data_IF_664849818501
#
_entry.id   IF_664849818501
#
_cell.length_a   1.000
_cell.length_b   1.000
_cell.length_c   1.000
_cell.angle_alpha   90.00
_cell.angle_beta   90.00
_cell.angle_gamma   90.00
#
_symmetry.space_group_name_H-M   'P 1'
#
loop_
_entity.id
_entity.type
_entity.pdbx_description
1 polymer ?
#
# COMPACT_ATOMS: atom_id res chain seq x y z
N UNK A 1 -55.40 -6.00 -44.66
CA UNK A 1 -54.31 -7.15 -44.62
C UNK A 1 -53.69 -7.18 -43.43
N UNK A 2 -54.19 -8.54 -42.64
CA UNK A 2 -53.59 -9.34 -42.32
C UNK A 2 -51.76 -9.73 -42.51
N UNK A 3 -51.18 -10.00 -41.83
CA UNK A 3 -51.01 -11.05 -40.74
C UNK A 3 -50.02 -10.88 -39.60
N UNK A 4 -49.55 -11.88 -38.84
CA UNK A 4 -48.58 -12.11 -37.76
C UNK A 4 -48.06 -11.84 -36.71
N UNK A 5 -48.14 -12.33 -35.59
CA UNK A 5 -48.91 -13.48 -34.74
C UNK A 5 -48.60 -13.94 -33.24
N UNK A 6 -49.29 -14.10 -32.88
CA UNK A 6 -49.19 -14.36 -31.29
C UNK A 6 -48.69 -15.57 -30.96
N UNK A 7 -47.99 -15.45 -30.16
CA UNK A 7 -47.37 -17.20 -29.46
C UNK A 7 -47.02 -16.52 -27.65
N UNK A 8 -47.98 -16.32 -26.70
CA UNK A 8 -47.64 -16.11 -25.29
C UNK A 8 -47.12 -17.20 -24.61
N UNK A 9 -47.72 -17.25 -23.28
CA UNK A 9 -46.93 -18.43 -22.35
C UNK A 9 -45.66 -17.31 -21.89
N UNK A 10 -45.40 -17.47 -20.24
CA UNK A 10 -47.12 -17.56 -19.69
C UNK A 10 -46.10 -16.66 -18.16
N UNK A 11 -47.07 -16.03 -17.41
CA UNK A 11 -47.24 -15.48 -15.98
C UNK A 11 -47.51 -16.31 -15.16
N UNK A 12 -46.15 -16.44 -14.40
CA UNK A 12 -46.75 -16.91 -12.57
C UNK A 12 -45.77 -16.39 -11.78
N UNK A 13 -46.63 -15.21 -11.30
CA UNK A 13 -46.58 -14.84 -10.10
C UNK A 13 -46.07 -15.67 -9.24
N UNK A 14 -44.95 -15.06 -8.17
CA UNK A 14 -44.85 -15.46 -6.46
C UNK A 14 -43.53 -14.39 -6.31
N UNK A 15 -44.39 -13.50 -5.62
CA UNK A 15 -43.39 -13.25 -4.22
C UNK A 15 -42.72 -13.88 -3.31
N UNK A 16 -41.60 -13.57 -3.43
CA UNK A 16 -40.65 -13.98 -2.26
C UNK A 16 -39.86 -12.90 -2.12
N UNK A 17 -40.28 -11.83 -1.40
CA UNK A 17 -38.82 -11.03 -0.56
C UNK A 17 -38.02 -11.39 -0.02
N UNK A 18 -36.88 -12.12 -0.35
CA UNK A 18 -36.08 -12.60 0.09
C UNK A 18 -35.19 -11.40 0.59
N UNK A 19 -35.25 -11.31 2.16
CA UNK A 19 -34.49 -10.45 3.00
C UNK A 19 -33.23 -10.25 2.13
N UNK A 20 -32.86 -9.03 2.33
CA UNK A 20 -31.59 -8.73 2.39
C UNK A 20 -30.17 -8.48 3.07
N UNK A 21 -29.48 -9.69 2.79
CA UNK A 21 -28.05 -9.88 3.35
C UNK A 21 -27.34 -10.02 2.42
N UNK A 22 -26.81 -8.37 2.57
CA UNK A 22 -25.63 -8.33 2.29
C UNK A 22 -24.97 -6.42 2.58
N UNK A 23 -24.56 -6.52 3.92
CA UNK A 23 -23.14 -6.10 4.72
C UNK A 23 -22.65 -7.55 4.96
N UNK A 24 -20.99 -7.25 4.26
CA UNK A 24 -20.20 -6.14 5.16
C UNK A 24 -19.32 -5.84 3.53
N UNK A 25 -19.48 -4.62 2.76
CA UNK A 25 -17.70 -4.26 2.33
C UNK A 25 -17.69 -2.98 2.93
N UNK A 26 -17.77 -3.11 3.80
CA UNK A 26 -16.73 -1.16 4.39
C UNK A 26 -15.86 -1.35 3.01
N UNK A 27 -15.62 -0.21 2.32
CA UNK A 27 -14.30 -0.05 1.68
C UNK A 27 -13.58 0.94 3.34
N UNK A 28 -13.00 0.28 3.99
CA UNK A 28 -11.79 0.50 4.62
C UNK A 28 -10.66 0.75 3.48
N UNK A 29 -10.43 1.72 3.15
CA UNK A 29 -9.33 2.14 2.87
C UNK A 29 -8.48 1.65 3.81
N UNK A 30 -7.69 0.47 3.00
CA UNK A 30 -6.50 -0.39 3.60
C UNK A 30 -5.66 0.37 3.76
N UNK A 31 -5.37 1.16 4.59
CA UNK A 31 -4.66 1.77 5.37
C UNK A 31 -3.81 0.28 5.54
N UNK A 32 -2.63 0.26 4.94
CA UNK A 32 -1.70 -1.13 5.28
C UNK A 32 -1.06 -0.78 6.35
N UNK A 33 -1.27 -1.94 7.39
CA UNK A 33 -0.28 -1.57 8.18
C UNK A 33 1.03 -1.91 7.70
N UNK A 34 1.92 -1.07 8.02
CA UNK A 34 3.04 -1.55 7.64
C UNK A 34 3.43 -2.36 8.48
N UNK A 35 3.42 -3.42 9.16
CA UNK A 35 3.86 -4.38 9.61
C UNK A 35 5.83 -4.74 9.06
N UNK A 36 6.37 -5.27 9.85
CA UNK A 36 7.74 -6.05 9.50
C UNK A 36 7.06 -7.07 7.80
N UNK A 37 6.34 -7.58 7.98
CA UNK A 37 5.68 -8.88 7.07
C UNK A 37 5.45 -7.61 5.74
N UNK A 38 4.76 -6.29 6.16
CA UNK A 38 4.33 -5.52 5.11
C UNK A 38 5.46 -4.68 4.28
N UNK A 39 6.55 -4.77 5.05
CA UNK A 39 7.90 -3.14 4.70
C UNK A 39 8.72 -3.57 3.68
N UNK A 40 8.68 -5.24 3.20
CA UNK A 40 8.90 -5.56 1.64
C UNK A 40 8.21 -5.14 0.48
N UNK A 41 6.81 -5.39 0.35
CA UNK A 41 6.37 -4.64 -0.37
C UNK A 41 6.38 -3.48 -0.56
N UNK A 42 5.87 -2.71 0.47
CA UNK A 42 6.17 -1.41 0.34
C UNK A 42 7.19 -0.71 0.32
N UNK A 43 8.76 -1.25 0.61
CA UNK A 43 9.80 -0.77 -0.09
C UNK A 43 9.77 -0.93 -1.40
N UNK A 44 9.58 -2.33 -2.29
CA UNK A 44 9.74 -2.41 -3.71
C UNK A 44 8.44 -1.37 -4.33
N UNK A 45 7.76 -0.76 -3.71
CA UNK A 45 6.52 0.07 -4.93
C UNK A 45 6.77 1.42 -4.14
N UNK A 46 7.65 1.55 -3.56
CA UNK A 46 7.70 3.31 -3.16
C UNK A 46 9.34 3.49 -2.64
N UNK A 47 9.92 2.93 -2.16
CA UNK A 47 11.49 2.88 -2.04
C UNK A 47 12.63 2.80 -2.76
N UNK A 48 12.31 1.80 -3.36
CA UNK A 48 12.93 1.09 -4.69
C UNK A 48 13.79 1.91 -5.18
N UNK A 49 12.74 3.00 -5.95
CA UNK A 49 13.16 3.58 -6.88
C UNK A 49 14.62 4.22 -7.28
N UNK A 50 14.60 4.87 -6.04
CA UNK A 50 15.71 5.90 -5.38
C UNK A 50 16.72 5.19 -4.22
N UNK A 51 16.41 4.02 -4.04
CA UNK A 51 17.55 3.42 -2.45
C UNK A 51 18.05 2.16 -3.49
N UNK A 52 17.25 1.97 -4.52
CA UNK A 52 17.98 0.36 -4.82
C UNK A 52 17.40 -0.65 -4.40
N UNK A 53 17.37 -2.04 -5.23
CA UNK A 53 17.06 -3.14 -4.27
C UNK A 53 17.33 -3.63 -3.35
N UNK A 54 18.76 -3.39 -2.70
CA UNK A 54 19.39 -3.40 -1.37
C UNK A 54 19.69 -2.70 -0.58
N UNK A 55 18.79 -1.38 -0.64
CA UNK A 55 18.90 -0.13 -0.26
C UNK A 55 20.12 0.48 -0.10
N UNK A 56 21.21 0.42 -1.23
CA UNK A 56 22.53 0.69 -1.75
C UNK A 56 22.86 1.53 -2.04
N UNK A 57 21.96 2.62 -2.13
CA UNK A 57 21.81 3.97 -2.28
C UNK A 57 21.47 4.80 -2.02
N UNK A 58 22.00 6.35 -1.43
CA UNK A 58 21.06 7.26 -0.88
C UNK A 58 20.38 6.95 0.84
N UNK A 59 21.29 5.71 1.08
CA UNK A 59 20.75 5.12 2.36
C UNK A 59 21.94 5.26 3.32
N UNK A 60 22.23 5.81 4.56
CA UNK A 60 23.45 5.76 5.60
C UNK A 60 22.86 4.83 6.29
N UNK A 61 23.01 3.38 6.73
CA UNK A 61 22.88 2.88 7.86
C UNK A 61 23.29 3.21 9.41
N UNK A 62 24.55 4.10 9.33
CA UNK A 62 25.37 4.24 10.66
C UNK A 62 24.73 5.45 11.35
N UNK A 63 23.57 6.17 10.24
CA UNK A 63 22.87 7.13 11.44
C UNK A 63 22.17 6.66 12.44
N UNK A 64 21.82 7.45 13.36
CA UNK A 64 20.74 6.94 14.75
C UNK A 64 19.20 6.56 14.10
N UNK A 65 18.61 5.51 14.70
CA UNK A 65 17.70 5.28 14.01
C UNK A 65 16.22 6.21 14.35
N UNK A 66 15.81 7.05 15.76
CA UNK A 66 15.53 8.34 15.50
C UNK A 66 15.67 9.20 14.16
N UNK A 67 16.80 9.50 13.40
CA UNK A 67 17.05 10.20 12.48
C UNK A 67 16.62 9.51 10.92
N UNK A 68 16.93 8.06 11.04
CA UNK A 68 16.56 7.42 9.91
C UNK A 68 14.91 7.40 9.80
N UNK A 69 14.18 7.15 11.28
CA UNK A 69 13.00 7.01 11.22
C UNK A 69 11.90 8.32 10.86
N UNK A 70 12.73 9.78 11.04
CA UNK A 70 12.41 10.97 11.08
C UNK A 70 12.35 11.53 9.53
N UNK A 71 13.36 10.66 9.03
CA UNK A 71 13.56 11.00 7.72
C UNK A 71 12.71 10.12 6.75
N UNK A 72 12.37 9.30 6.77
CA UNK A 72 11.25 8.49 6.39
C UNK A 72 9.28 9.34 6.59
N UNK A 73 9.30 9.81 7.62
CA UNK A 73 7.84 10.55 8.19
C UNK A 73 8.33 12.15 7.68
N UNK A 74 9.57 12.38 7.72
CA UNK A 74 9.11 14.01 7.16
C UNK A 74 9.90 14.13 5.97
N UNK A 75 10.30 13.72 5.26
CA UNK A 75 11.50 13.52 4.39
C UNK A 75 12.54 14.11 4.56
N UNK A 76 13.57 14.24 3.47
CA UNK A 76 14.86 15.00 3.35
C UNK A 76 15.22 15.45 2.05
N UNK A 77 15.29 16.53 2.02
CA UNK A 77 16.02 17.36 1.06
C UNK A 77 17.25 16.77 0.94
N UNK A 78 17.82 16.83 -0.59
CA UNK A 78 19.09 15.86 -0.81
C UNK A 78 19.85 16.73 -1.52
N UNK A 79 21.03 16.93 -1.65
CA UNK A 79 21.64 17.79 -2.48
C UNK A 79 21.49 18.09 -3.74
N UNK A 80 21.23 17.04 -4.59
CA UNK A 80 20.86 16.64 -5.73
C UNK A 80 19.59 15.82 -5.98
N UNK A 81 18.39 16.54 -6.50
CA UNK A 81 17.02 16.06 -6.97
C UNK A 81 17.26 14.53 -7.18
N UNK A 82 16.02 13.76 -6.93
CA UNK A 82 14.96 13.87 -6.21
C UNK A 82 15.37 14.34 -5.00
N UNK A 83 14.29 14.87 -4.07
CA UNK A 83 13.91 14.91 -2.63
C UNK A 83 13.25 13.83 -2.38
N UNK A 84 13.76 13.27 -1.23
CA UNK A 84 13.05 11.67 0.04
C UNK A 84 11.73 12.70 0.26
N UNK A 85 10.09 12.23 -0.23
CA UNK A 85 9.36 12.72 0.32
C UNK A 85 8.99 12.84 1.90
N UNK A 86 7.89 13.08 2.18
CA UNK A 86 7.47 12.79 3.93
C UNK A 86 6.41 11.68 2.98
N UNK A 87 6.17 10.74 3.96
CA UNK A 87 5.09 9.71 4.06
C UNK A 87 4.50 9.36 5.39
N UNK A 88 5.04 10.31 6.15
CA UNK A 88 3.92 10.88 7.28
C UNK A 88 2.40 11.39 6.75
N UNK A 89 2.49 12.68 5.57
CA UNK A 89 1.28 12.68 4.85
C UNK A 89 0.89 11.88 3.96
N UNK A 90 1.30 10.97 4.02
CA UNK A 90 1.10 9.43 2.69
C UNK A 90 0.55 8.22 3.91
N UNK A 91 0.28 8.65 5.08
CA UNK A 91 -0.51 8.18 6.20
C UNK A 91 0.58 7.01 7.08
N UNK A 92 1.92 6.98 6.50
CA UNK A 92 2.53 6.18 7.10
C UNK A 92 3.02 6.90 8.60
N UNK A 93 3.01 5.63 9.39
CA UNK A 93 3.43 6.21 10.88
C UNK A 93 4.31 5.97 11.51
N UNK A 94 4.82 6.10 12.93
CA UNK A 94 6.20 5.96 13.29
C UNK A 94 6.58 4.67 13.83
N UNK A 95 5.46 3.74 13.69
CA UNK A 95 6.18 2.06 14.01
C UNK A 95 6.65 1.62 12.82
N UNK A 96 5.98 2.01 11.39
CA UNK A 96 5.86 1.91 10.13
C UNK A 96 6.95 2.42 9.81
N UNK A 97 7.55 3.29 9.72
CA UNK A 97 8.92 3.79 9.37
C UNK A 97 10.22 3.29 10.22
N UNK A 98 10.10 2.84 11.52
CA UNK A 98 10.50 1.90 12.15
C UNK A 98 11.00 0.54 11.48
N UNK A 99 9.88 0.13 11.18
CA UNK A 99 9.79 -1.24 10.17
C UNK A 99 10.49 -0.91 8.75
N UNK A 100 10.14 -0.20 8.25
CA UNK A 100 10.75 0.25 6.85
C UNK A 100 12.15 0.51 7.07
N UNK A 101 12.94 1.24 7.96
CA UNK A 101 14.54 1.48 8.51
C UNK A 101 14.73 0.22 8.70
N UNK A 102 13.90 -1.03 9.53
CA UNK A 102 14.98 -2.26 10.19
C UNK A 102 14.96 -3.00 8.89
N UNK A 103 14.35 -2.92 7.97
CA UNK A 103 14.64 -3.43 6.90
C UNK A 103 15.17 -3.23 5.81
N UNK A 104 15.48 -1.84 5.53
CA UNK A 104 16.06 -1.23 4.46
C UNK A 104 18.02 -1.55 5.40
N UNK A 105 17.62 -1.84 6.63
CA UNK A 105 19.54 -1.80 7.07
C UNK A 105 19.27 -3.44 7.11
N UNK A 106 18.57 -4.46 7.17
CA UNK A 106 18.54 -5.84 6.68
C UNK A 106 19.39 -5.69 5.44
N UNK A 107 18.38 -5.16 4.43
CA UNK A 107 18.99 -5.28 2.98
C UNK A 107 20.20 -5.00 2.59
N UNK A 108 20.78 -3.43 3.12
CA UNK A 108 22.27 -3.30 3.13
C UNK A 108 22.96 -4.25 3.92
N UNK A 109 22.87 -5.12 4.54
CA UNK A 109 23.77 -5.79 5.75
C UNK A 109 23.64 -7.45 4.37
N UNK A 110 22.64 -7.02 3.97
CA UNK A 110 22.71 -9.05 3.21
C UNK A 110 23.69 -8.40 1.61
N UNK A 111 23.86 -7.68 1.50
CA UNK A 111 24.45 -6.71 -0.01
C UNK A 111 26.11 -6.98 0.05
N UNK A 112 26.25 -6.76 1.16
CA UNK A 112 27.94 -6.31 1.73
C UNK A 112 28.82 -7.97 2.54
N UNK A 113 27.61 -9.17 2.05
CA UNK A 113 28.60 -10.20 2.18
C UNK A 113 28.61 -11.42 0.94
#
# INVERSE_FOLDING_TARGET
MKALKKIGIGITTTSVVGLLLLAPFGKAAATQEVSAANAADFYKAKCTACHGAKAEKKFDATLPEDQLVDAVLKGKKAEKPPNMPSFEAKGVTADQAKGLVAFMKQLKSSAGN
#
